data_IF_959161669590
#
_entry.id   IF_959161669590
#
_cell.length_a   1.000
_cell.length_b   1.000
_cell.length_c   1.000
_cell.angle_alpha   90.00
_cell.angle_beta   90.00
_cell.angle_gamma   90.00
#
_symmetry.space_group_name_H-M   'P 1'
#
loop_
_entity.id
_entity.type
_entity.pdbx_description
1 polymer ?
#
# COMPACT_ATOMS: atom_id res chain seq x y z
N UNK A 1 -34.51 -20.65 -22.44
CA UNK A 1 -33.41 -20.66 -23.74
C UNK A 1 -32.10 -19.59 -23.28
N UNK A 2 -31.94 -19.40 -22.06
CA UNK A 2 -30.61 -18.66 -22.12
C UNK A 2 -29.63 -19.69 -20.96
N UNK A 3 -29.74 -20.69 -21.11
CA UNK A 3 -28.82 -21.79 -20.04
C UNK A 3 -28.36 -22.81 -20.84
N UNK A 4 -28.73 -23.41 -22.46
CA UNK A 4 -27.60 -23.97 -23.15
C UNK A 4 -26.66 -23.31 -24.01
N UNK A 5 -26.06 -22.05 -23.24
CA UNK A 5 -24.93 -21.56 -24.25
C UNK A 5 -23.73 -21.35 -23.70
N UNK A 6 -23.51 -21.75 -22.40
CA UNK A 6 -22.80 -22.07 -21.70
C UNK A 6 -21.76 -22.99 -21.65
N UNK A 7 -22.25 -23.97 -21.78
CA UNK A 7 -21.69 -25.62 -21.69
C UNK A 7 -20.79 -26.12 -22.94
N UNK A 8 -20.91 -25.22 -24.32
CA UNK A 8 -20.18 -25.14 -25.27
C UNK A 8 -18.47 -24.66 -25.80
N UNK A 9 -18.45 -23.95 -24.38
CA UNK A 9 -17.01 -23.06 -24.44
C UNK A 9 -16.34 -23.36 -23.64
N UNK A 10 -16.73 -25.16 -23.11
CA UNK A 10 -15.19 -25.41 -21.77
C UNK A 10 -14.97 -26.68 -22.41
N UNK A 11 -15.51 -26.79 -23.87
CA UNK A 11 -14.95 -28.47 -24.08
C UNK A 11 -13.87 -28.23 -24.80
N UNK A 12 -13.45 -27.40 -25.66
CA UNK A 12 -12.28 -26.71 -26.53
C UNK A 12 -10.59 -26.51 -26.04
N UNK A 13 -10.51 -26.59 -24.67
CA UNK A 13 -9.02 -26.24 -24.64
C UNK A 13 -8.50 -27.66 -23.39
N UNK A 14 -8.98 -28.60 -23.56
CA UNK A 14 -8.21 -29.90 -23.05
C UNK A 14 -7.13 -31.04 -24.01
N UNK A 15 -7.53 -30.42 -25.11
CA UNK A 15 -6.55 -30.95 -26.16
C UNK A 15 -4.96 -31.03 -27.05
N UNK A 16 -4.32 -30.47 -25.77
CA UNK A 16 -3.10 -30.03 -26.87
C UNK A 16 -1.69 -29.79 -25.46
N UNK A 17 -2.11 -31.18 -24.31
CA UNK A 17 -0.64 -31.25 -23.70
C UNK A 17 -0.21 -32.77 -23.60
N UNK A 18 0.01 -33.78 -24.76
CA UNK A 18 0.73 -34.39 -24.11
C UNK A 18 1.45 -35.41 -25.47
N UNK A 19 2.83 -34.87 -25.59
CA UNK A 19 3.88 -35.74 -26.33
C UNK A 19 5.15 -34.95 -26.04
N UNK A 20 6.58 -35.78 -25.56
CA UNK A 20 7.59 -35.40 -25.31
C UNK A 20 8.08 -35.48 -23.79
N UNK A 21 8.47 -36.93 -23.89
CA UNK A 21 9.90 -37.41 -22.93
C UNK A 21 10.14 -38.13 -23.80
N UNK A 22 11.47 -38.24 -24.03
CA UNK A 22 12.66 -39.32 -24.94
C UNK A 22 14.09 -38.83 -24.47
N UNK A 23 14.65 -38.98 -23.89
CA UNK A 23 16.28 -39.02 -23.34
C UNK A 23 17.28 -39.00 -24.49
N UNK A 24 18.85 -38.73 -24.19
CA UNK A 24 19.76 -39.10 -24.26
C UNK A 24 20.83 -38.67 -25.22
N UNK A 25 22.02 -37.92 -24.90
CA UNK A 25 22.91 -37.95 -24.82
C UNK A 25 23.63 -38.01 -26.47
N UNK A 26 24.54 -37.23 -27.39
CA UNK A 26 26.03 -37.23 -27.31
C UNK A 26 26.48 -36.42 -28.60
N UNK A 27 27.47 -35.28 -27.85
CA UNK A 27 28.63 -34.98 -28.72
C UNK A 27 28.80 -34.56 -30.38
N UNK A 28 29.53 -33.74 -30.24
CA UNK A 28 30.51 -32.79 -31.30
C UNK A 28 30.13 -32.26 -32.65
N UNK A 29 30.24 -30.92 -32.43
CA UNK A 29 31.50 -30.33 -32.70
C UNK A 29 30.78 -29.24 -34.37
N UNK A 30 30.78 -28.12 -34.87
CA UNK A 30 31.26 -27.20 -35.39
C UNK A 30 29.74 -25.86 -35.73
N UNK A 31 30.72 -25.01 -35.34
CA UNK A 31 29.97 -23.52 -36.19
C UNK A 31 30.17 -23.31 -37.57
N UNK A 32 29.75 -22.00 -38.06
CA UNK A 32 28.21 -21.29 -38.09
C UNK A 32 27.57 -20.70 -39.22
N UNK A 33 26.01 -20.84 -39.51
CA UNK A 33 25.62 -20.44 -40.47
C UNK A 33 24.53 -19.42 -40.00
N UNK A 34 24.76 -17.92 -40.87
CA UNK A 34 23.98 -17.15 -40.50
C UNK A 34 22.45 -17.41 -40.99
N UNK A 35 21.28 -17.23 -39.83
CA UNK A 35 20.45 -17.07 -40.72
C UNK A 35 19.57 -15.63 -40.07
N UNK A 36 19.12 -14.65 -41.17
CA UNK A 36 18.32 -13.70 -40.66
C UNK A 36 17.33 -13.74 -39.82
N UNK A 37 17.08 -13.09 -38.81
CA UNK A 37 15.98 -12.91 -38.23
C UNK A 37 14.78 -11.50 -38.89
N UNK A 38 13.46 -12.45 -39.38
CA UNK A 38 12.41 -11.43 -39.55
C UNK A 38 12.03 -10.71 -37.99
N UNK A 39 12.09 -9.52 -37.87
CA UNK A 39 11.79 -8.65 -36.94
C UNK A 39 9.89 -8.89 -37.29
N UNK A 40 9.31 -9.40 -36.49
CA UNK A 40 7.82 -9.25 -36.34
C UNK A 40 7.15 -7.94 -35.02
N UNK A 41 7.28 -6.67 -35.79
CA UNK A 41 6.42 -5.63 -34.74
C UNK A 41 5.45 -5.99 -33.73
N UNK A 42 5.47 -6.13 -32.58
CA UNK A 42 4.25 -6.18 -32.09
C UNK A 42 4.49 -4.96 -31.36
N UNK A 43 3.04 -4.49 -32.55
CA UNK A 43 2.63 -2.83 -31.78
C UNK A 43 1.56 -3.53 -30.22
N UNK A 44 2.42 -2.55 -29.34
CA UNK A 44 1.50 -2.65 -28.05
C UNK A 44 0.60 -1.22 -28.46
N UNK A 45 -0.57 -2.14 -28.09
CA UNK A 45 -1.28 -0.36 -27.82
C UNK A 45 -1.13 0.97 -26.42
N UNK A 46 -0.96 1.72 -26.74
CA UNK A 46 -1.01 2.82 -26.35
C UNK A 46 -1.82 3.40 -26.04
N UNK A 47 -2.62 3.31 -24.99
CA UNK A 47 -4.11 3.51 -24.65
C UNK A 47 -3.85 5.08 -23.95
N UNK A 48 -3.35 5.90 -24.60
CA UNK A 48 -3.84 7.40 -24.10
C UNK A 48 -4.58 7.77 -23.99
N UNK A 49 -5.10 7.59 -22.60
CA UNK A 49 -6.50 8.43 -21.99
C UNK A 49 -6.51 10.08 -21.73
N UNK A 50 -6.61 10.51 -23.53
CA UNK A 50 -6.70 11.95 -23.40
C UNK A 50 -7.92 12.56 -22.22
N UNK A 51 -7.32 13.31 -21.45
CA UNK A 51 -7.79 13.79 -20.55
C UNK A 51 -7.91 15.05 -20.97
N UNK A 52 -8.88 15.77 -21.36
CA UNK A 52 -9.37 17.14 -21.91
C UNK A 52 -9.25 17.83 -21.05
N UNK A 53 -8.35 18.48 -20.30
CA UNK A 53 -7.76 19.74 -19.44
C UNK A 53 -7.99 20.90 -20.57
N UNK A 54 -8.96 21.66 -20.18
CA UNK A 54 -8.71 23.22 -20.40
C UNK A 54 -7.77 24.02 -19.76
N UNK A 55 -6.77 23.83 -20.94
CA UNK A 55 -5.54 24.50 -20.90
C UNK A 55 -5.86 26.07 -20.48
N UNK A 56 -5.61 26.74 -19.23
CA UNK A 56 -5.52 28.26 -18.78
C UNK A 56 -4.32 28.21 -19.57
N UNK A 57 -4.25 29.43 -19.73
CA UNK A 57 -3.34 29.95 -20.59
C UNK A 57 -2.19 30.28 -19.49
N UNK A 58 -1.31 29.86 -19.33
CA UNK A 58 0.20 29.89 -18.42
C UNK A 58 0.57 31.37 -18.56
N UNK A 59 0.20 32.02 -17.85
CA UNK A 59 1.47 33.13 -17.76
C UNK A 59 2.60 33.83 -16.82
N UNK A 60 2.59 32.64 -15.87
CA UNK A 60 3.85 32.74 -14.73
C UNK A 60 4.99 32.42 -15.55
N UNK A 61 5.62 32.75 -15.08
CA UNK A 61 7.42 32.30 -14.81
C UNK A 61 7.73 31.16 -14.25
N UNK A 62 7.83 29.86 -15.14
CA UNK A 62 8.43 28.44 -14.35
C UNK A 62 7.22 27.52 -14.44
N UNK A 63 7.27 26.15 -13.79
CA UNK A 63 6.46 25.24 -13.98
C UNK A 63 6.50 24.77 -12.85
N UNK A 64 5.96 23.60 -12.32
CA UNK A 64 6.06 23.34 -11.12
C UNK A 64 5.74 20.90 -12.05
N UNK A 65 6.09 20.69 -11.59
CA UNK A 65 6.35 19.13 -12.25
C UNK A 65 5.75 18.38 -10.44
N UNK A 66 4.75 18.02 -10.31
CA UNK A 66 4.68 17.18 -8.94
C UNK A 66 4.08 15.51 -9.13
N UNK A 67 5.69 14.76 -8.71
CA UNK A 67 4.98 13.39 -8.98
C UNK A 67 4.07 12.96 -7.60
N UNK A 68 3.08 12.53 -7.64
CA UNK A 68 2.27 12.71 -6.38
C UNK A 68 2.58 10.89 -6.03
N UNK A 69 2.81 10.39 -4.42
CA UNK A 69 2.62 9.18 -4.00
C UNK A 69 1.50 8.62 -3.59
N UNK A 70 0.20 9.86 -3.73
CA UNK A 70 -1.02 9.54 -3.10
C UNK A 70 -2.36 8.97 -3.91
N UNK A 71 -2.19 7.81 -4.38
CA UNK A 71 -3.36 7.62 -5.62
C UNK A 71 -5.05 7.95 -4.63
N UNK A 72 -5.11 7.81 -3.47
CA UNK A 72 -6.31 8.01 -2.88
C UNK A 72 -6.80 9.43 -3.21
N UNK A 73 -5.95 9.99 -3.35
CA UNK A 73 -5.87 11.42 -3.64
C UNK A 73 -5.87 12.61 -4.93
N UNK A 74 -5.68 11.68 -5.66
CA UNK A 74 -4.90 12.04 -7.04
C UNK A 74 -5.98 12.98 -7.73
N UNK A 75 -7.18 13.19 -8.08
CA UNK A 75 -8.19 13.77 -8.45
C UNK A 75 -7.78 15.52 -7.80
N UNK A 76 -8.11 15.51 -6.11
CA UNK A 76 -7.74 16.09 -5.30
C UNK A 76 -6.45 17.18 -5.76
N UNK A 77 -5.21 16.76 -6.28
CA UNK A 77 -3.93 17.43 -6.18
C UNK A 77 -4.32 17.76 -7.58
N UNK A 78 -4.69 17.01 -8.73
CA UNK A 78 -5.63 17.71 -9.95
C UNK A 78 -6.07 18.62 -9.99
N UNK A 79 -7.60 18.90 -9.17
CA UNK A 79 -8.27 20.51 -8.77
C UNK A 79 -7.09 21.30 -8.49
N UNK A 80 -6.24 21.13 -7.09
CA UNK A 80 -5.83 21.91 -6.64
C UNK A 80 -4.50 22.89 -7.56
N UNK A 81 -3.88 21.74 -8.66
CA UNK A 81 -3.28 22.19 -9.63
C UNK A 81 -3.57 22.78 -10.34
N UNK A 82 -5.11 22.81 -11.10
CA UNK A 82 -6.24 23.79 -11.50
C UNK A 82 -6.17 25.04 -11.77
N UNK A 83 -6.34 25.42 -9.60
CA UNK A 83 -6.65 26.47 -8.48
C UNK A 83 -5.30 27.17 -8.77
N UNK A 84 -4.38 26.66 -8.01
CA UNK A 84 -3.16 27.51 -8.58
C UNK A 84 -2.64 27.95 -9.85
N UNK A 85 -2.84 27.18 -10.92
CA UNK A 85 -2.39 27.43 -12.30
C UNK A 85 -3.33 28.63 -12.50
N UNK A 86 -4.64 28.74 -12.05
CA UNK A 86 -5.93 30.04 -12.40
C UNK A 86 -5.31 30.63 -11.95
N UNK A 87 -4.52 31.03 -10.69
CA UNK A 87 -4.68 32.31 -9.76
C UNK A 87 -3.29 32.64 -10.02
N UNK A 88 -1.98 31.95 -9.72
CA UNK A 88 -0.68 32.74 -10.45
C UNK A 88 -0.42 32.88 -11.78
N UNK A 89 -0.89 31.31 -12.87
CA UNK A 89 -0.48 31.72 -14.20
C UNK A 89 1.06 30.78 -13.90
N UNK A 90 1.12 30.21 -12.76
CA UNK A 90 2.17 29.09 -13.25
C UNK A 90 1.78 27.82 -13.42
N UNK A 91 2.47 26.77 -14.48
CA UNK A 91 1.31 25.54 -14.71
C UNK A 91 1.84 24.88 -13.89
N UNK A 92 1.19 23.51 -13.63
CA UNK A 92 1.19 22.98 -12.28
C UNK A 92 0.92 21.19 -13.34
N UNK A 93 1.93 20.34 -13.32
CA UNK A 93 1.53 19.04 -13.74
C UNK A 93 1.86 18.15 -12.71
N UNK A 94 0.02 16.90 -12.54
CA UNK A 94 0.28 16.07 -11.28
C UNK A 94 0.42 14.64 -12.15
N UNK A 95 1.04 14.04 -11.57
CA UNK A 95 1.13 12.31 -12.35
C UNK A 95 1.49 11.90 -10.73
N UNK A 96 0.53 10.93 -11.13
CA UNK A 96 -0.05 9.85 -9.75
C UNK A 96 0.76 8.73 -9.85
N UNK A 97 1.72 7.97 -8.99
CA UNK A 97 2.21 6.78 -8.91
C UNK A 97 1.05 5.74 -8.58
N UNK A 98 1.13 4.82 -9.69
CA UNK A 98 0.50 3.37 -8.98
C UNK A 98 0.99 2.92 -7.37
N UNK A 99 -0.23 2.55 -7.06
CA UNK A 99 -0.31 1.48 -5.86
C UNK A 99 1.57 1.12 -5.92
N UNK A 100 1.81 1.13 -4.56
CA UNK A 100 3.20 -0.22 -4.47
C UNK A 100 4.40 0.32 -5.48
N UNK A 101 4.21 1.87 -6.46
CA UNK A 101 5.34 1.41 -7.90
C UNK A 101 6.10 3.13 -7.29
N UNK A 102 5.66 3.61 -6.55
CA UNK A 102 6.52 5.22 -6.36
C UNK A 102 7.81 4.96 -6.66
N UNK A 103 8.61 4.60 -5.91
CA UNK A 103 10.24 4.48 -6.06
C UNK A 103 10.37 4.42 -7.35
N UNK A 104 10.00 3.57 -8.22
CA UNK A 104 10.47 3.15 -9.63
C UNK A 104 9.94 3.97 -10.61
N UNK A 105 8.99 4.40 -10.23
CA UNK A 105 8.21 5.63 -11.08
C UNK A 105 9.28 6.89 -10.87
N UNK A 106 9.68 7.42 -9.49
CA UNK A 106 10.28 8.23 -9.11
C UNK A 106 11.87 7.85 -9.82
N UNK A 107 12.03 6.97 -9.83
CA UNK A 107 13.24 7.01 -10.26
C UNK A 107 14.04 7.14 -12.11
N UNK A 108 12.38 6.43 -12.88
CA UNK A 108 12.21 6.96 -13.77
C UNK A 108 11.88 8.07 -14.44
N UNK A 109 11.09 8.86 -13.88
CA UNK A 109 10.94 10.19 -14.16
C UNK A 109 12.14 11.11 -13.88
N UNK A 110 12.70 11.03 -12.60
CA UNK A 110 14.08 11.37 -12.62
C UNK A 110 15.13 11.35 -13.85
N UNK A 111 15.19 10.46 -14.19
CA UNK A 111 16.06 9.90 -15.38
C UNK A 111 15.81 11.15 -16.98
N UNK A 112 14.41 12.14 -16.77
CA UNK A 112 13.96 12.45 -18.04
C UNK A 112 14.41 13.93 -18.53
N UNK A 113 14.60 14.18 -18.86
CA UNK A 113 15.09 15.72 -19.15
C UNK A 113 13.99 16.72 -18.47
N UNK A 114 12.74 16.37 -18.47
CA UNK A 114 11.34 16.81 -18.06
C UNK A 114 11.07 16.39 -16.35
N UNK A 115 12.23 16.42 -15.50
CA UNK A 115 12.13 15.86 -14.30
C UNK A 115 11.35 16.53 -12.79
N UNK A 116 10.23 15.57 -12.06
CA UNK A 116 9.68 15.86 -10.82
C UNK A 116 10.19 17.22 -10.47
N UNK A 117 9.83 18.31 -10.29
CA UNK A 117 10.56 19.85 -9.25
C UNK A 117 9.91 19.66 -8.01
N UNK A 118 8.73 18.85 -8.00
CA UNK A 118 8.49 18.44 -6.60
C UNK A 118 7.95 17.16 -6.38
N UNK A 119 8.36 16.30 -5.12
CA UNK A 119 8.11 14.50 -5.17
C UNK A 119 8.35 14.37 -3.46
N UNK A 120 7.84 12.97 -3.11
CA UNK A 120 8.18 13.02 -1.75
C UNK A 120 9.33 11.59 -1.55
N UNK A 121 9.54 11.97 -0.53
CA UNK A 121 10.92 11.04 0.19
C UNK A 121 10.36 10.04 1.28
N UNK A 122 10.56 8.92 1.36
CA UNK A 122 10.21 8.11 2.20
C UNK A 122 11.11 8.13 3.52
N UNK A 123 11.06 8.87 4.31
CA UNK A 123 11.31 9.06 5.21
C UNK A 123 13.36 8.69 5.26
N UNK A 124 14.18 8.52 6.69
CA UNK A 124 15.56 8.78 6.58
C UNK A 124 16.36 7.93 4.86
N UNK A 125 15.42 6.56 4.89
CA UNK A 125 15.59 5.54 4.14
C UNK A 125 15.87 6.38 2.55
N UNK A 126 14.48 6.62 2.33
CA UNK A 126 14.47 7.49 0.89
C UNK A 126 15.41 8.92 1.04
N UNK A 127 15.81 9.28 1.91
CA UNK A 127 16.48 10.58 1.85
C UNK A 127 18.09 10.27 1.41
N UNK A 128 18.04 9.09 1.67
CA UNK A 128 19.76 8.40 2.08
C UNK A 128 19.63 8.30 0.23
N UNK A 129 18.68 7.63 -0.35
CA UNK A 129 18.55 7.77 -1.93
C UNK A 129 18.89 8.69 -2.83
N UNK A 130 17.89 10.20 -2.07
CA UNK A 130 17.38 11.48 -3.26
C UNK A 130 17.85 12.54 -2.51
N UNK A 131 18.67 12.57 -1.47
CA UNK A 131 19.37 13.88 -0.60
C UNK A 131 19.98 14.79 -1.80
N UNK A 132 20.80 14.36 -2.69
CA UNK A 132 21.65 14.79 -4.15
C UNK A 132 20.25 15.12 -4.71
N UNK A 133 19.12 15.24 -5.14
CA UNK A 133 18.38 15.85 -5.86
C UNK A 133 17.32 16.87 -4.75
N UNK A 134 17.43 16.79 -3.63
CA UNK A 134 16.48 18.05 -2.75
C UNK A 134 17.13 18.84 -2.50
N UNK A 135 16.63 20.16 -2.38
CA UNK A 135 17.04 21.16 -2.52
C UNK A 135 16.93 21.40 -0.65
N UNK A 136 17.50 22.68 -0.31
CA UNK A 136 17.90 22.93 1.14
C UNK A 136 16.65 23.59 1.63
N UNK A 137 15.28 23.55 1.95
CA UNK A 137 14.62 24.35 2.59
C UNK A 137 14.44 25.25 3.87
N UNK A 138 15.43 25.38 4.28
CA UNK A 138 15.77 25.62 5.67
C UNK A 138 15.48 26.85 5.89
N UNK A 139 15.53 27.97 4.86
CA UNK A 139 14.96 29.36 4.54
C UNK A 139 13.94 29.51 3.91
N UNK A 140 13.34 28.54 3.49
CA UNK A 140 12.26 28.41 3.12
C UNK A 140 10.16 28.67 3.98
N UNK A 141 9.85 29.51 3.34
CA UNK A 141 8.44 29.66 4.54
C UNK A 141 7.76 28.81 5.26
N UNK A 142 7.73 27.72 4.30
CA UNK A 142 7.11 26.42 4.80
C UNK A 142 7.76 26.14 5.65
N UNK A 143 9.01 25.80 5.89
CA UNK A 143 10.08 25.76 6.84
C UNK A 143 9.91 26.41 8.45
N UNK A 144 9.78 27.77 7.99
CA UNK A 144 9.36 28.54 9.21
C UNK A 144 8.07 28.36 9.98
N UNK A 145 7.50 28.00 9.30
CA UNK A 145 6.08 27.51 9.98
C UNK A 145 5.76 26.19 10.33
N UNK A 146 7.01 25.11 10.48
CA UNK A 146 6.84 23.88 10.54
C UNK A 146 6.82 23.79 12.30
N UNK A 147 5.93 23.03 13.03
CA UNK A 147 5.83 23.38 14.41
C UNK A 147 7.03 22.43 15.50
N UNK A 148 7.55 21.59 14.57
CA UNK A 148 8.53 20.68 15.07
C UNK A 148 9.64 20.11 14.34
N UNK A 149 11.01 20.24 14.61
CA UNK A 149 12.32 19.43 13.80
C UNK A 149 11.47 17.41 13.10
N UNK A 150 10.60 17.04 14.19
CA UNK A 150 10.20 16.20 14.10
C UNK A 150 9.12 15.76 12.64
N UNK A 151 9.02 17.03 11.76
CA UNK A 151 8.06 16.32 10.71
C UNK A 151 9.48 17.24 10.12
N UNK A 152 10.82 17.51 9.90
CA UNK A 152 11.36 17.46 8.73
C UNK A 152 12.19 16.35 8.87
N UNK A 153 12.33 15.77 7.64
CA UNK A 153 13.90 14.94 6.68
C UNK A 153 15.05 15.89 6.62
N UNK A 154 16.42 15.91 7.47
CA UNK A 154 17.46 16.48 7.39
C UNK A 154 18.98 15.91 6.94
N UNK A 155 20.00 15.99 6.46
CA UNK A 155 21.24 16.13 5.72
C UNK A 155 22.25 16.78 6.47
N UNK A 156 22.54 16.87 7.49
CA UNK A 156 23.52 17.19 8.19
C UNK A 156 22.26 18.99 8.76
N UNK A 157 22.86 20.38 8.67
CA UNK A 157 22.17 21.01 8.84
C UNK A 157 21.05 21.37 7.75
N UNK A 158 21.01 21.16 6.76
CA UNK A 158 20.18 21.61 5.54
C UNK A 158 18.57 20.26 5.95
N UNK A 159 17.85 21.11 5.79
CA UNK A 159 16.23 20.39 5.60
C UNK A 159 15.69 20.41 3.80
N UNK A 160 15.64 19.00 3.92
CA UNK A 160 15.88 18.33 2.35
C UNK A 160 14.11 17.66 2.19
N UNK A 161 13.27 17.58 3.28
CA UNK A 161 12.23 17.27 3.25
C UNK A 161 11.31 17.57 4.29
N UNK A 162 10.17 18.27 4.29
CA UNK A 162 9.15 18.96 5.28
C UNK A 162 7.69 17.59 5.06
N UNK A 163 7.45 17.23 6.19
CA UNK A 163 6.05 16.52 6.28
C UNK A 163 4.75 17.40 5.50
N UNK A 164 3.92 16.44 4.62
CA UNK A 164 2.81 17.23 4.23
C UNK A 164 1.73 16.93 5.01
N UNK A 165 1.61 15.82 5.45
CA UNK A 165 0.43 14.90 6.33
C UNK A 165 1.13 14.12 7.32
N UNK A 166 0.51 13.74 8.37
CA UNK A 166 0.70 13.13 9.56
C UNK A 166 -0.50 12.02 9.38
N UNK A 167 0.06 10.50 9.00
CA UNK A 167 -1.01 9.25 8.37
C UNK A 167 -0.65 8.44 9.81
N UNK A 168 -1.65 7.89 10.25
CA UNK A 168 -2.30 6.80 11.27
C UNK A 168 -2.50 5.49 11.15
N UNK A 169 -1.96 4.59 11.78
CA UNK A 169 -2.89 3.15 11.76
C UNK A 169 -2.83 2.51 12.84
N UNK A 170 -4.01 1.27 12.69
CA UNK A 170 -4.33 0.93 13.39
C UNK A 170 -5.37 -0.48 12.97
N UNK A 171 -6.38 -0.29 13.95
CA UNK A 171 -7.71 -1.53 13.79
C UNK A 171 -8.71 -0.64 13.63
N UNK A 172 -9.14 -0.34 12.32
CA UNK A 172 -10.77 0.09 11.80
C UNK A 172 -11.91 -0.81 12.09
N UNK A 173 -12.47 -0.50 12.98
CA UNK A 173 -13.54 -1.62 13.00
C UNK A 173 -15.01 -1.07 12.50
N UNK A 174 -15.80 -2.53 12.17
CA UNK A 174 -17.37 -2.04 11.95
C UNK A 174 -18.49 -1.95 13.18
N UNK A 175 -18.84 -0.70 13.60
CA UNK A 175 -19.37 -0.67 14.70
C UNK A 175 -20.78 -1.25 14.72
N UNK A 176 -21.93 -1.65 13.81
CA UNK A 176 -22.82 -1.74 13.68
C UNK A 176 -22.55 -3.78 14.04
N UNK A 177 -21.68 -4.12 13.45
CA UNK A 177 -21.07 -5.92 13.74
C UNK A 177 -20.23 -6.09 15.43
N UNK A 178 -19.13 -4.99 15.53
CA UNK A 178 -18.70 -5.27 16.82
C UNK A 178 -20.29 -5.07 18.05
N UNK A 179 -20.92 -4.04 17.97
CA UNK A 179 -22.39 -3.96 19.01
C UNK A 179 -23.25 -5.34 18.68
N UNK A 180 -23.44 -5.78 17.58
CA UNK A 180 -23.90 -6.99 17.49
C UNK A 180 -22.84 -8.49 18.15
N UNK A 181 -21.61 -8.53 18.18
CA UNK A 181 -21.00 -8.95 19.02
C UNK A 181 -21.28 -8.81 20.68
N UNK A 182 -21.20 -7.52 20.99
CA UNK A 182 -21.31 -7.04 22.72
C UNK A 182 -22.58 -7.52 22.91
N UNK A 183 -23.93 -7.81 22.56
CA UNK A 183 -24.90 -8.03 22.35
C UNK A 183 -24.90 -9.74 22.56
N UNK A 184 -24.36 -10.42 22.47
CA UNK A 184 -25.05 -11.88 22.57
C UNK A 184 -24.52 -12.18 24.31
N UNK A 185 -25.42 -12.67 24.62
CA UNK A 185 -25.29 -13.41 26.30
C UNK A 185 -24.12 -13.73 26.03
N UNK A 186 -23.22 -14.54 26.11
CA UNK A 186 -21.70 -14.61 26.44
C UNK A 186 -20.69 -13.78 26.01
N UNK A 187 -20.84 -12.87 25.83
CA UNK A 187 -19.36 -12.08 25.02
C UNK A 187 -19.02 -11.26 26.36
N UNK A 188 -17.95 -11.63 26.36
CA UNK A 188 -17.16 -11.17 27.86
C UNK A 188 -16.31 -10.15 27.76
N UNK A 189 -16.72 -9.34 26.50
CA UNK A 189 -16.48 -7.74 26.47
C UNK A 189 -18.01 -7.27 25.85
N UNK A 190 -18.09 -6.46 26.99
CA UNK A 190 -19.14 -5.47 26.48
C UNK A 190 -20.05 -4.47 25.91
N UNK A 191 -18.30 -3.93 25.43
CA UNK A 191 -18.23 -2.50 25.46
C UNK A 191 -16.90 -2.16 24.57
N UNK A 192 -17.25 -0.90 23.76
CA UNK A 192 -15.89 -0.22 23.05
C UNK A 192 -15.53 0.11 24.50
N UNK A 193 -15.66 0.90 25.45
CA UNK A 193 -14.63 1.30 26.32
C UNK A 193 -13.66 0.08 26.96
N UNK A 194 -14.46 -1.09 27.42
CA UNK A 194 -13.28 -1.86 27.83
C UNK A 194 -12.44 -3.01 27.23
N UNK A 195 -12.50 -2.50 25.21
CA UNK A 195 -11.20 -2.88 24.18
C UNK A 195 -10.65 -1.66 24.45
N UNK A 196 -9.50 -2.19 25.74
CA UNK A 196 -8.27 -0.68 25.87
C UNK A 196 -7.17 -1.64 26.31
N UNK A 197 -7.01 -2.99 26.40
CA UNK A 197 -6.09 -3.88 26.07
C UNK A 197 -6.09 -5.08 25.17
N UNK A 198 -4.68 -5.65 24.86
CA UNK A 198 -4.41 -6.42 24.37
C UNK A 198 -4.81 -8.06 24.68
N UNK A 199 -5.04 -8.45 25.77
CA UNK A 199 -5.83 -9.27 26.42
C UNK A 199 -7.79 -9.35 26.03
N UNK A 200 -8.31 -8.02 26.07
CA UNK A 200 -9.62 -7.57 25.48
C UNK A 200 -9.67 -7.91 24.15
N UNK A 201 -8.88 -7.50 23.46
CA UNK A 201 -8.91 -7.25 22.15
C UNK A 201 -8.86 -9.13 21.60
N UNK A 202 -8.38 -9.54 21.89
CA UNK A 202 -8.21 -11.30 22.06
C UNK A 202 -9.11 -11.66 22.58
N UNK A 203 -9.74 -11.71 23.75
CA UNK A 203 -11.41 -11.86 23.84
C UNK A 203 -12.67 -11.56 22.75
N UNK A 204 -11.97 -10.64 22.23
CA UNK A 204 -13.41 -10.48 21.63
C UNK A 204 -13.32 -11.10 19.95
N UNK A 205 -11.89 -10.89 20.12
CA UNK A 205 -11.33 -11.77 18.55
C UNK A 205 -12.11 -12.82 18.12
N UNK A 206 -11.10 -13.61 19.48
CA UNK A 206 -11.80 -14.92 19.81
C UNK A 206 -13.36 -15.30 19.63
N UNK A 207 -13.95 -14.53 20.74
CA UNK A 207 -15.71 -14.84 20.75
C UNK A 207 -16.10 -14.25 19.26
N UNK A 208 -15.76 -13.44 18.60
CA UNK A 208 -16.56 -13.43 16.92
C UNK A 208 -15.70 -14.24 16.42
N UNK A 209 -14.70 -14.85 16.01
CA UNK A 209 -14.53 -15.94 15.54
C UNK A 209 -15.61 -17.31 15.90
N UNK A 210 -15.78 -17.38 17.28
CA UNK A 210 -16.56 -18.39 17.64
C UNK A 210 -17.94 -18.52 16.76
N UNK A 211 -18.76 -17.41 17.11
CA UNK A 211 -19.96 -16.91 17.06
C UNK A 211 -19.98 -16.42 15.26
N UNK A 212 -19.07 -16.19 14.22
CA UNK A 212 -19.09 -15.89 12.88
C UNK A 212 -20.15 -16.29 12.73
N UNK A 213 -21.05 -17.27 12.55
CA UNK A 213 -21.91 -17.77 11.78
C UNK A 213 -23.01 -16.84 12.20
N UNK A 214 -23.32 -16.97 13.16
CA UNK A 214 -24.40 -15.91 14.18
C UNK A 214 -24.38 -14.12 13.84
N UNK A 215 -23.36 -14.23 13.72
CA UNK A 215 -22.84 -12.72 13.28
C UNK A 215 -23.15 -13.08 12.24
N UNK A 216 -23.13 -13.47 11.34
CA UNK A 216 -23.01 -13.39 9.47
C UNK A 216 -22.14 -12.52 9.42
N UNK A 217 -20.87 -13.33 9.67
CA UNK A 217 -19.03 -12.58 9.22
C UNK A 217 -18.38 -13.57 8.90
N UNK A 218 -17.54 -13.65 8.14
CA UNK A 218 -15.89 -14.71 7.76
C UNK A 218 -15.45 -14.98 8.93
N UNK A 219 -14.82 -13.74 9.39
CA UNK A 219 -13.94 -13.54 10.30
C UNK A 219 -13.75 -12.57 11.65
N UNK A 220 -12.93 -12.59 12.24
CA UNK A 220 -12.80 -11.73 12.99
C UNK A 220 -12.16 -10.12 12.52
N UNK A 221 -10.86 -10.36 11.50
CA UNK A 221 -10.56 -9.60 11.01
C UNK A 221 -10.12 -9.80 9.46
N UNK A 222 -10.62 -8.77 8.74
CA UNK A 222 -10.64 -8.92 7.11
C UNK A 222 -8.78 -9.77 6.93
N UNK A 223 -8.88 -10.27 5.71
CA UNK A 223 -7.54 -11.18 6.01
C UNK A 223 -6.38 -10.21 5.84
N UNK A 224 -5.69 -10.23 6.05
CA UNK A 224 -4.22 -9.94 6.81
C UNK A 224 -3.45 -9.04 5.23
N UNK A 225 -3.18 -9.50 3.72
CA UNK A 225 -3.46 -9.17 2.80
C UNK A 225 -1.69 -9.40 2.71
N UNK A 226 -1.25 -10.45 2.79
CA UNK A 226 0.01 -10.99 2.57
C UNK A 226 0.74 -11.75 1.64
N UNK A 227 0.32 -10.72 0.23
CA UNK A 227 0.90 -11.32 -0.64
C UNK A 227 2.16 -9.71 -1.02
N UNK A 228 3.04 -10.22 -1.83
CA UNK A 228 3.86 -8.94 -2.11
C UNK A 228 3.58 -7.75 -2.14
N UNK A 229 2.68 -7.27 -1.94
CA UNK A 229 2.01 -5.92 -2.28
C UNK A 229 1.72 -5.48 -1.05
N UNK A 230 1.11 -6.18 -0.23
CA UNK A 230 0.72 -5.50 0.77
C UNK A 230 0.84 -6.21 2.32
N UNK A 231 2.23 -6.94 2.21
CA UNK A 231 2.68 -7.59 3.97
C UNK A 231 3.47 -6.40 4.21
N UNK A 232 4.11 -5.00 3.91
CA UNK A 232 4.09 -4.12 4.14
C UNK A 232 3.64 -3.71 5.27
N UNK A 233 2.27 -3.86 5.89
CA UNK A 233 1.36 -3.31 6.80
C UNK A 233 2.06 -4.67 8.20
N UNK A 234 2.17 -5.37 7.85
CA UNK A 234 3.12 -6.23 8.88
C UNK A 234 4.30 -6.22 8.93
N UNK A 235 5.35 -6.20 8.00
CA UNK A 235 6.31 -6.03 8.20
C UNK A 235 7.16 -4.75 8.73
N UNK A 236 6.62 -4.03 8.10
CA UNK A 236 7.00 -2.09 9.21
C UNK A 236 6.09 -1.87 9.76
N UNK A 237 4.63 -1.80 9.93
CA UNK A 237 3.26 -0.86 10.43
C UNK A 237 3.56 -1.94 11.55
N UNK A 238 2.80 -2.77 11.80
CA UNK A 238 3.09 -3.72 13.28
C UNK A 238 4.11 -4.57 13.76
N UNK A 239 5.30 -4.41 12.73
CA UNK A 239 6.69 -4.47 13.75
C UNK A 239 7.21 -3.36 13.95
N UNK A 240 6.58 -2.03 13.59
CA UNK A 240 7.31 -0.78 14.22
C UNK A 240 7.34 -0.61 15.66
N UNK A 241 5.82 -1.10 16.20
CA UNK A 241 5.34 -1.21 17.96
C UNK A 241 6.54 -1.64 18.70
N UNK A 242 6.55 -2.78 18.58
CA UNK A 242 8.07 -3.78 19.38
C UNK A 242 9.34 -2.93 19.26
N UNK A 243 9.95 -2.39 18.12
CA UNK A 243 10.44 -1.77 17.67
C UNK A 243 10.89 -0.08 18.83
N UNK A 244 9.46 0.66 18.75
CA UNK A 244 9.58 2.07 19.00
C UNK A 244 9.90 2.01 20.65
N UNK A 245 9.30 0.57 21.32
CA UNK A 245 9.08 0.08 22.77
C UNK A 245 10.15 -0.20 23.11
N UNK A 246 11.13 -0.80 22.48
CA UNK A 246 12.64 -1.77 22.40
C UNK A 246 13.56 -0.03 22.72
N UNK A 247 13.31 0.43 21.77
CA UNK A 247 13.96 1.96 21.49
C UNK A 247 13.96 2.78 22.58
N UNK A 248 12.43 3.33 22.97
CA UNK A 248 12.35 3.78 24.30
C UNK A 248 12.59 3.64 25.38
N UNK A 249 12.64 1.97 25.60
CA UNK A 249 13.17 1.26 27.03
C UNK A 249 14.26 1.46 27.03
N UNK A 250 15.09 1.47 25.95
CA UNK A 250 17.01 1.55 25.52
C UNK A 250 17.37 2.84 25.91
N UNK A 251 16.48 3.93 25.83
CA UNK A 251 16.96 5.23 25.65
C UNK A 251 17.53 5.96 24.15
N UNK A 252 17.07 5.40 23.25
CA UNK A 252 18.30 5.38 22.11
C UNK A 252 16.53 5.89 20.78
N UNK A 253 17.66 6.04 19.34
CA UNK A 253 16.43 6.51 18.33
C UNK A 253 17.14 5.62 17.38
N UNK A 254 17.47 4.92 17.37
CA UNK A 254 18.29 3.90 16.18
C UNK A 254 19.31 2.89 16.78
N UNK A 255 18.96 1.90 16.07
CA UNK A 255 20.38 0.70 16.27
C UNK A 255 20.65 0.10 15.29
N UNK A 256 21.71 -0.10 14.86
CA UNK A 256 22.51 -1.01 13.79
C UNK A 256 21.63 -2.74 13.91
N UNK A 257 21.17 -2.68 15.04
CA UNK A 257 20.93 -4.07 15.37
C UNK A 257 19.59 -4.11 16.60
N UNK A 258 18.87 -4.76 16.14
CA UNK A 258 17.47 -5.15 17.20
C UNK A 258 17.85 -6.05 18.17
N UNK A 259 17.04 -5.96 19.26
CA UNK A 259 17.42 -6.71 20.38
C UNK A 259 16.20 -7.98 20.61
N UNK A 260 14.61 -7.27 20.00
CA UNK A 260 13.76 -8.43 19.87
C UNK A 260 13.29 -8.30 21.47
N UNK A 261 13.03 -7.57 22.21
CA UNK A 261 13.20 -7.30 23.68
C UNK A 261 11.17 -7.42 23.26
N UNK A 262 10.55 -6.90 22.47
CA UNK A 262 8.58 -7.37 22.24
C UNK A 262 8.59 -8.06 21.13
N UNK A 263 9.53 -8.86 20.62
CA UNK A 263 9.21 -9.97 19.67
C UNK A 263 7.73 -11.51 20.22
N UNK A 264 8.07 -11.32 21.74
CA UNK A 264 6.55 -12.73 21.78
C UNK A 264 5.43 -11.62 21.70
N UNK A 265 5.71 -9.93 22.21
CA UNK A 265 4.23 -8.97 21.73
C UNK A 265 3.85 -8.83 20.62
N UNK A 266 4.85 -8.39 19.65
CA UNK A 266 4.54 -8.95 17.85
C UNK A 266 3.85 -10.22 17.89
N UNK A 267 4.44 -11.23 18.28
CA UNK A 267 4.06 -12.48 17.71
C UNK A 267 2.11 -13.14 18.30
N UNK A 268 2.56 -12.16 19.31
CA UNK A 268 0.84 -12.86 19.71
C UNK A 268 -0.45 -11.86 19.11
N UNK A 269 0.06 -10.61 18.52
CA UNK A 269 -0.79 -10.02 17.33
C UNK A 269 -1.01 -10.71 16.34
N UNK A 270 0.35 -11.03 15.70
CA UNK A 270 0.63 -11.16 14.64
C UNK A 270 -0.39 -12.87 14.78
N UNK A 271 -0.03 -13.62 15.18
CA UNK A 271 -0.93 -15.06 15.06
C UNK A 271 -2.39 -14.98 15.72
N UNK A 272 -2.56 -13.44 16.06
CA UNK A 272 -4.23 -13.28 16.10
C UNK A 272 -4.70 -12.76 14.70
N UNK A 273 -4.04 -12.15 13.92
CA UNK A 273 -4.66 -11.84 12.80
C UNK A 273 -4.60 -13.00 11.66
N UNK A 274 -3.82 -13.80 12.05
CA UNK A 274 -3.76 -15.36 11.09
C UNK A 274 -4.85 -16.13 11.53
N UNK A 275 -5.05 -16.13 12.73
CA UNK A 275 -5.67 -17.22 13.30
C UNK A 275 -7.82 -16.32 13.31
N UNK A 276 -7.51 -15.54 13.30
CA UNK A 276 -9.04 -15.38 13.39
C UNK A 276 -9.19 -14.24 11.93
N UNK A 277 -9.27 -15.10 11.39
CA UNK A 277 -9.05 -14.35 9.89
C UNK A 277 -10.45 -14.31 8.96
N UNK A 278 -10.99 -13.61 7.99
CA UNK A 278 -11.75 -14.16 6.79
C UNK A 278 -11.49 -15.22 6.19
N UNK A 279 -9.92 -15.56 6.39
CA UNK A 279 -10.10 -16.77 5.39
C UNK A 279 -8.64 -17.73 6.33
N UNK A 280 -8.77 -19.01 5.46
CA UNK A 280 -7.89 -20.25 6.13
C UNK A 280 -6.38 -19.10 5.79
N UNK A 281 -5.75 -19.42 7.07
CA UNK A 281 -4.50 -19.12 7.66
C UNK A 281 -3.40 -19.45 6.01
N UNK A 282 -3.55 -20.79 5.11
CA UNK A 282 -2.77 -21.27 4.48
C UNK A 282 -2.72 -20.11 2.97
N UNK A 283 -4.46 -19.48 2.98
CA UNK A 283 -4.53 -18.69 1.45
C UNK A 283 -4.15 -17.24 2.07
N UNK A 284 -3.71 -17.06 3.26
CA UNK A 284 -3.32 -15.42 3.09
C UNK A 284 -2.03 -14.97 2.27
N UNK A 285 -1.09 -15.62 2.19
CA UNK A 285 -0.59 -15.00 1.40
C UNK A 285 -0.94 -14.58 0.02
N UNK A 286 -1.69 -15.69 -0.74
CA UNK A 286 -2.27 -14.83 -1.47
C UNK A 286 -3.50 -13.85 -1.83
N UNK A 287 -3.57 -13.12 -0.51
CA UNK A 287 -4.50 -12.38 -0.01
C UNK A 287 -3.85 -10.77 -0.35
N UNK A 288 -4.47 -9.92 -1.15
CA UNK A 288 -3.72 -8.88 -1.53
C UNK A 288 -4.57 -7.81 -0.18
N UNK A 289 -4.11 -6.54 -0.11
CA UNK A 289 -4.67 -5.42 0.01
C UNK A 289 -6.30 -5.05 -0.01
N UNK A 290 -6.48 -5.36 -1.33
CA UNK A 290 -7.74 -4.80 -2.10
C UNK A 290 -8.78 -6.15 -1.45
N UNK A 291 -8.31 -7.16 -1.24
CA UNK A 291 -9.06 -8.25 -0.87
C UNK A 291 -9.49 -7.75 0.21
N UNK A 292 -8.50 -7.62 1.37
CA UNK A 292 -8.88 -7.18 2.71
C UNK A 292 -9.81 -5.85 2.82
N UNK A 293 -9.55 -5.27 1.99
CA UNK A 293 -10.50 -3.83 2.20
C UNK A 293 -11.97 -4.16 1.91
N UNK A 294 -12.40 -4.89 0.74
CA UNK A 294 -13.47 -6.26 -0.03
C UNK A 294 -14.38 -6.49 1.20
N UNK A 295 -13.22 -7.23 1.43
CA UNK A 295 -13.89 -8.15 2.90
C UNK A 295 -14.70 -6.99 4.15
N UNK A 296 -13.48 -6.27 4.86
CA UNK A 296 -14.19 -4.77 5.63
C UNK A 296 -15.24 -4.34 5.07
N UNK A 297 -15.31 -3.91 3.48
CA UNK A 297 -16.79 -3.16 3.38
C UNK A 297 -17.79 -3.80 2.97
N UNK A 298 -17.65 -5.11 2.62
CA UNK A 298 -18.84 -5.89 2.42
C UNK A 298 -19.04 -7.11 3.42
N UNK A 299 -18.84 -6.45 4.81
CA UNK A 299 -19.14 -6.41 6.10
C UNK A 299 -18.76 -8.25 6.77
N UNK A 300 -17.93 -8.32 5.88
CA UNK A 300 -17.07 -9.75 6.42
C UNK A 300 -16.44 -10.13 7.66
N UNK A 301 -16.20 -9.27 7.41
CA UNK A 301 -14.61 -9.19 8.93
C UNK A 301 -15.77 -7.81 9.77
N UNK A 302 -15.31 -7.45 11.05
CA UNK A 302 -15.37 -6.81 12.08
C UNK A 302 -14.19 -6.05 12.20
N UNK A 303 -12.47 -6.38 12.15
CA UNK A 303 -11.85 -5.64 12.46
C UNK A 303 -11.23 -5.41 11.00
N UNK A 304 -10.27 -4.41 10.34
CA UNK A 304 -9.58 -4.22 9.37
C UNK A 304 -7.97 -3.38 9.64
N UNK A 305 -7.01 -4.39 10.16
CA UNK A 305 -5.62 -3.17 10.62
C UNK A 305 -5.19 -2.62 9.14
N UNK A 306 -5.49 -1.47 8.78
CA UNK A 306 -5.03 -0.41 7.85
C UNK A 306 -4.52 1.03 8.31
N UNK A 307 -4.83 2.30 7.75
CA UNK A 307 -3.98 3.77 8.00
C UNK A 307 -5.43 4.38 7.54
N UNK A 308 -5.96 5.78 7.84
CA UNK A 308 -6.61 6.59 7.29
C UNK A 308 -6.85 6.73 6.07
N UNK A 309 -6.13 6.05 5.15
CA UNK A 309 -6.35 6.57 3.91
C UNK A 309 -6.90 5.59 3.25
N UNK A 310 -7.24 4.12 4.02
CA UNK A 310 -8.56 3.26 3.46
C UNK A 310 -9.89 3.50 3.55
N UNK A 311 -10.40 4.79 3.77
CA UNK A 311 -11.43 5.22 3.97
C UNK A 311 -12.30 5.38 2.82
N UNK A 312 -11.51 5.73 1.46
CA UNK A 312 -12.25 5.95 0.41
C UNK A 312 -12.67 4.39 -0.32
N UNK A 313 -11.63 3.05 0.06
CA UNK A 313 -12.02 2.10 0.19
C UNK A 313 -12.86 1.06 0.30
N UNK A 314 -13.53 1.81 2.12
CA UNK A 314 -14.47 0.91 2.59
C UNK A 314 -15.69 1.89 2.88
N UNK A 315 -15.57 3.18 2.49
CA UNK A 315 -16.98 3.80 2.92
C UNK A 315 -18.28 3.21 1.99
#
# INVERSE_FOLDING_TARGET
KKKLISVLLSAAMATTMLAGCGSTAADTGAAPAETKATEEKTEAADTEAETDTKEAAATGEGKVYYLNFKPEQADDWVDLAAEYTAETGVPVTVVTAASGTYESTLKSEMAKTEAPTLFQVNGPVGLASWKDYCYDLKDSEVYKNVLSDDYVLKDGDAVQGIAYVIETYGLIYNKALLNDYFALDDAEIKSIDELNNFEALKKVADGIQAHKDDLGVEGAFASAGFDSSSDWRFKTHLANLPLYYEYKADGITSSPAIKGTYLDNYKQIFDLYITDSTCDPALLSGKTGEDAASEFALGEAVFYQNCTWAYNDIK
#
